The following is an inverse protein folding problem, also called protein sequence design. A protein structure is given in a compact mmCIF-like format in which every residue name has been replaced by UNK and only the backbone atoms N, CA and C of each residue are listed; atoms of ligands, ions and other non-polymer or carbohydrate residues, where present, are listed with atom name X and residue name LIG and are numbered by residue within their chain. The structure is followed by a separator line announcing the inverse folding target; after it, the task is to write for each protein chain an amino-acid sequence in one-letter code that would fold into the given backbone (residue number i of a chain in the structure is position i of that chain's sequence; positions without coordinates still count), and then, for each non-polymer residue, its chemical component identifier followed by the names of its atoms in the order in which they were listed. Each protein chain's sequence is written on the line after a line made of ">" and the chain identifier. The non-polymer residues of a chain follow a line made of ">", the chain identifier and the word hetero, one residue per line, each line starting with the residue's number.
data_IF_292217811987
#
_entry.id   IF_292217811987
#
_cell.length_a   1.000
_cell.length_b   1.000
_cell.length_c   1.000
_cell.angle_alpha   90.00
_cell.angle_beta   90.00
_cell.angle_gamma   90.00
#
_symmetry.space_group_name_H-M   'P 1'
#
loop_
_entity.id
_entity.type
_entity.pdbx_description
1 polymer ?
#
# COMPACT_ATOMS: atom_id res chain seq x y z
N UNK A 1 -28.06 43.12 27.85
CA UNK A 1 -27.76 42.36 27.40
C UNK A 1 -26.38 42.18 27.31
N UNK A 2 -25.72 41.54 28.28
CA UNK A 2 -23.73 41.63 27.65
C UNK A 2 -23.65 40.57 26.96
N UNK A 3 -22.86 40.96 25.94
CA UNK A 3 -22.62 40.24 24.76
C UNK A 3 -22.41 38.66 24.66
N UNK A 4 -22.55 37.87 24.14
CA UNK A 4 -21.83 36.53 24.29
C UNK A 4 -20.90 35.69 24.01
N UNK A 5 -19.64 36.97 23.20
CA UNK A 5 -18.46 36.42 22.42
C UNK A 5 -17.59 37.04 23.92
N UNK A 6 -16.04 36.04 23.92
CA UNK A 6 -15.20 36.03 24.67
C UNK A 6 -14.31 37.19 23.62
N UNK A 7 -12.92 37.69 24.64
CA UNK A 7 -12.09 38.72 24.35
C UNK A 7 -11.70 37.93 23.52
N UNK A 8 -11.11 36.65 23.10
CA UNK A 8 -10.18 36.61 21.91
C UNK A 8 -11.27 35.76 20.92
N UNK A 9 -12.47 35.70 20.80
CA UNK A 9 -13.32 35.59 19.85
C UNK A 9 -13.91 36.94 19.32
N UNK A 10 -13.54 38.13 19.97
CA UNK A 10 -13.82 39.43 19.33
C UNK A 10 -12.85 40.24 18.28
N UNK A 11 -11.69 39.29 19.30
CA UNK A 11 -9.74 39.58 18.22
C UNK A 11 -9.91 39.17 16.87
N UNK A 12 -10.41 37.88 16.72
CA UNK A 12 -10.51 37.55 15.10
C UNK A 12 -11.87 38.14 14.39
N UNK A 13 -12.97 38.35 15.10
CA UNK A 13 -13.76 39.29 14.25
C UNK A 13 -13.78 40.74 14.02
N UNK A 14 -12.59 41.33 14.69
CA UNK A 14 -12.17 42.46 14.82
C UNK A 14 -11.16 42.86 13.12
N UNK A 15 -10.16 41.09 13.34
CA UNK A 15 -9.48 41.04 11.84
C UNK A 15 -10.30 40.90 10.49
N UNK A 16 -11.54 39.71 11.07
CA UNK A 16 -12.79 40.11 9.79
C UNK A 16 -13.12 41.31 9.46
N UNK A 17 -13.89 42.37 10.70
CA UNK A 17 -14.62 43.52 9.96
C UNK A 17 -13.16 44.46 9.40
N UNK A 18 -12.15 44.42 9.67
CA UNK A 18 -10.89 44.90 8.90
C UNK A 18 -10.90 44.83 7.13
N UNK A 19 -11.56 43.55 7.02
CA UNK A 19 -11.82 43.19 5.41
C UNK A 19 -13.43 43.54 4.82
N UNK A 20 -13.95 44.30 5.86
CA UNK A 20 -15.16 44.73 5.34
C UNK A 20 -16.57 43.81 6.02
N UNK A 21 -16.41 42.66 6.98
CA UNK A 21 -17.76 42.03 7.03
C UNK A 21 -17.56 42.56 8.81
N UNK A 22 -18.00 43.49 8.77
CA UNK A 22 -19.10 43.72 10.71
C UNK A 22 -20.01 43.12 11.07
N UNK A 23 -19.76 42.58 12.31
CA UNK A 23 -21.05 41.77 12.98
C UNK A 23 -21.45 42.90 13.72
N UNK A 24 -22.87 42.30 13.83
CA UNK A 24 -23.87 43.05 15.40
C UNK A 24 -23.06 42.41 16.52
N UNK A 25 -22.45 41.25 16.52
CA UNK A 25 -22.39 40.95 18.30
C UNK A 25 -20.72 41.46 18.40
N UNK A 26 -19.81 41.64 17.20
CA UNK A 26 -18.51 42.20 17.86
C UNK A 26 -19.23 44.01 18.44
N UNK A 27 -20.00 44.60 17.89
CA UNK A 27 -20.59 45.90 17.76
C UNK A 27 -20.87 46.06 19.71
N UNK A 28 -21.67 45.25 19.71
CA UNK A 28 -22.22 45.08 20.91
C UNK A 28 -21.13 44.57 22.58
N UNK A 29 -20.42 43.77 22.26
CA UNK A 29 -19.06 43.76 22.74
C UNK A 29 -18.35 44.75 23.19
N UNK A 30 -17.98 45.51 21.80
CA UNK A 30 -17.17 46.65 21.93
C UNK A 30 -17.58 47.61 22.35
N UNK A 31 -18.88 47.73 22.79
CA UNK A 31 -19.80 48.67 23.62
C UNK A 31 -19.82 48.36 25.29
N UNK A 32 -19.19 47.50 25.30
CA UNK A 32 -19.34 46.60 26.82
C UNK A 32 -17.97 46.87 27.51
N UNK A 33 -16.68 46.68 26.37
CA UNK A 33 -15.45 45.94 26.83
C UNK A 33 -14.72 46.68 26.38
N UNK A 34 -13.93 47.95 27.10
CA UNK A 34 -13.11 48.58 27.25
C UNK A 34 -11.96 48.73 26.43
N UNK A 35 -11.56 47.34 26.85
CA UNK A 35 -9.81 47.38 26.87
C UNK A 35 -10.04 46.47 25.19
N UNK A 36 -11.27 45.64 24.50
CA UNK A 36 -11.64 45.26 23.41
C UNK A 36 -11.29 46.98 22.23
N UNK A 37 -12.31 47.85 23.01
CA UNK A 37 -12.47 48.97 22.43
C UNK A 37 -11.28 50.03 22.09
N UNK A 38 -10.30 49.79 23.07
CA UNK A 38 -8.94 50.76 22.58
C UNK A 38 -7.98 49.76 21.89
N UNK A 39 -7.96 48.48 22.00
CA UNK A 39 -7.42 47.43 20.99
C UNK A 39 -8.22 47.83 19.34
N UNK A 40 -9.23 47.59 19.31
CA UNK A 40 -10.11 47.91 18.24
C UNK A 40 -9.72 49.11 17.49
N UNK A 41 -9.41 50.21 18.54
CA UNK A 41 -8.99 51.97 17.61
C UNK A 41 -8.03 51.58 17.27
N UNK A 42 -6.67 51.08 18.01
CA UNK A 42 -5.52 50.63 17.73
C UNK A 42 -5.33 50.04 16.33
N UNK A 43 -6.30 48.82 16.25
CA UNK A 43 -6.03 48.08 14.50
C UNK A 43 -6.49 49.06 13.57
N UNK A 44 -7.52 49.66 13.94
CA UNK A 44 -8.52 50.68 13.03
C UNK A 44 -7.26 51.94 12.16
N UNK A 45 -6.79 52.62 13.21
CA UNK A 45 -5.30 53.22 13.13
C UNK A 45 -4.23 52.69 12.31
N UNK A 46 -3.92 51.28 12.45
CA UNK A 46 -2.93 50.83 11.64
C UNK A 46 -3.73 50.87 10.50
N UNK A 47 -4.68 50.05 10.53
CA UNK A 47 -5.40 49.70 8.90
C UNK A 47 -5.44 50.74 8.12
N UNK A 48 -5.63 52.33 8.62
CA UNK A 48 -5.81 53.37 7.90
C UNK A 48 -4.28 54.11 7.87
N UNK A 49 -3.55 53.46 8.12
CA UNK A 49 -2.08 54.19 8.17
C UNK A 49 -1.45 53.07 7.01
N UNK A 50 -2.39 52.07 6.89
CA UNK A 50 -1.66 51.17 5.33
C UNK A 50 -2.80 51.35 4.78
N UNK A 51 -3.46 51.65 5.07
CA UNK A 51 -4.57 51.89 3.47
C UNK A 51 -3.88 53.23 2.95
N UNK A 52 -3.27 54.43 3.99
CA UNK A 52 -3.29 55.55 3.40
C UNK A 52 -1.76 55.30 2.51
N UNK A 53 -1.26 54.43 3.29
CA UNK A 53 0.26 54.37 2.29
C UNK A 53 -0.52 54.78 0.13
N UNK A 54 0.74 55.14 -0.32
CA UNK A 54 0.34 55.20 -1.45
C UNK A 54 0.02 53.79 -2.49
N UNK A 55 -0.91 53.32 -2.58
CA UNK A 55 -1.24 52.39 -3.40
C UNK A 55 -0.39 52.58 -5.03
N UNK A 56 1.05 51.67 -4.15
CA UNK A 56 1.83 51.59 -5.55
C UNK A 56 0.94 50.67 -7.32
N UNK A 57 0.69 51.79 -7.72
CA UNK A 57 -0.16 50.99 -8.85
C UNK A 57 0.46 50.27 -9.70
N UNK A 58 0.16 49.34 -9.82
CA UNK A 58 0.65 47.82 -10.96
C UNK A 58 0.79 48.32 -12.00
N UNK A 59 2.19 48.01 -12.92
CA UNK A 59 2.05 48.68 -14.22
C UNK A 59 0.67 47.90 -14.80
N UNK A 60 -0.09 48.38 -15.80
CA UNK A 60 -0.97 47.70 -16.38
C UNK A 60 -0.48 46.71 -17.01
N UNK A 61 0.44 46.60 -17.18
CA UNK A 61 1.04 45.12 -17.77
C UNK A 61 1.10 43.99 -17.24
N UNK A 62 1.99 44.40 -15.81
CA UNK A 62 1.73 43.53 -14.79
C UNK A 62 -0.05 43.14 -14.21
N UNK A 63 -1.29 43.87 -14.52
CA UNK A 63 -2.02 43.67 -14.08
C UNK A 63 -2.74 42.69 -15.38
N UNK A 64 -2.19 42.78 -16.41
CA UNK A 64 -3.07 42.08 -17.57
C UNK A 64 -1.76 40.54 -17.63
N UNK A 65 -0.76 40.33 -16.92
CA UNK A 65 -0.14 39.24 -16.89
C UNK A 65 -1.22 38.08 -15.50
N UNK A 66 -0.94 39.32 -14.66
CA UNK A 66 -1.68 38.30 -13.75
C UNK A 66 -2.93 37.88 -14.16
N UNK A 67 -4.19 39.11 -14.33
CA UNK A 67 -5.56 38.64 -14.74
C UNK A 67 -5.38 37.42 -16.10
N UNK A 68 -4.55 37.32 -17.27
CA UNK A 68 -4.28 36.32 -18.02
C UNK A 68 -3.90 34.76 -17.10
N UNK A 69 -3.01 34.87 -16.17
CA UNK A 69 -2.92 33.78 -15.48
C UNK A 69 -4.20 33.58 -14.51
N UNK A 70 -4.81 34.14 -13.88
CA UNK A 70 -6.47 33.85 -13.20
C UNK A 70 -6.83 33.11 -14.19
N UNK A 71 -7.33 34.11 -15.52
CA UNK A 71 -8.53 33.47 -16.68
C UNK A 71 -7.79 32.19 -16.81
N UNK A 72 -6.56 31.81 -17.09
CA UNK A 72 -6.56 30.43 -17.49
C UNK A 72 -6.97 29.43 -16.59
N UNK A 73 -6.12 29.60 -15.41
CA UNK A 73 -6.71 28.72 -13.92
C UNK A 73 -7.80 28.42 -14.11
N UNK A 74 -9.02 29.56 -14.25
CA UNK A 74 -10.64 29.80 -14.21
C UNK A 74 -11.14 28.51 -15.15
N UNK A 75 -10.79 29.24 -16.38
CA UNK A 75 -10.99 27.99 -17.68
C UNK A 75 -10.49 26.76 -17.25
N UNK A 76 -9.28 26.05 -16.90
CA UNK A 76 -8.83 24.97 -16.83
C UNK A 76 -9.84 24.74 -15.53
N UNK A 77 -10.58 25.18 -14.61
CA UNK A 77 -10.82 24.32 -13.38
C UNK A 77 -12.11 24.27 -13.99
N UNK A 78 -13.24 25.32 -14.86
CA UNK A 78 -14.32 24.97 -15.59
C UNK A 78 -14.01 24.32 -16.53
N UNK A 79 -13.42 23.93 -17.73
CA UNK A 79 -12.93 22.71 -18.08
C UNK A 79 -13.08 20.70 -17.75
N UNK A 80 -12.24 21.03 -16.62
CA UNK A 80 -12.75 19.89 -15.90
C UNK A 80 -14.01 19.97 -15.02
N UNK A 81 -15.00 20.72 -14.50
CA UNK A 81 -15.86 20.50 -13.99
C UNK A 81 -16.97 20.37 -15.08
N UNK A 82 -16.82 20.77 -16.56
CA UNK A 82 -17.79 20.31 -17.07
C UNK A 82 -17.41 18.74 -17.64
N UNK A 83 -16.23 18.34 -17.78
CA UNK A 83 -15.96 17.27 -17.88
C UNK A 83 -16.44 16.23 -17.01
N UNK A 84 -16.20 16.46 -15.82
CA UNK A 84 -16.58 15.52 -14.93
C UNK A 84 -18.18 15.36 -14.48
N UNK A 85 -18.72 16.73 -15.03
CA UNK A 85 -20.46 16.85 -14.78
C UNK A 85 -20.74 16.11 -15.75
N UNK A 86 -19.82 15.67 -17.12
CA UNK A 86 -20.56 14.93 -18.04
C UNK A 86 -21.32 13.25 -17.73
N UNK A 87 -22.11 13.17 -18.27
CA UNK A 87 -23.12 11.80 -17.76
C UNK A 87 -22.25 10.52 -18.49
N UNK A 88 -21.67 10.90 -19.63
CA UNK A 88 -20.52 10.18 -20.10
C UNK A 88 -19.40 9.45 -19.31
N UNK A 89 -18.71 10.58 -18.98
CA UNK A 89 -17.81 10.26 -17.76
C UNK A 89 -18.40 9.46 -16.45
N UNK A 90 -19.27 9.52 -16.05
CA UNK A 90 -19.97 9.14 -15.08
C UNK A 90 -20.49 7.45 -15.37
N UNK A 91 -20.86 7.29 -16.75
CA UNK A 91 -20.87 5.99 -17.25
C UNK A 91 -19.62 5.38 -17.35
N UNK A 92 -18.62 5.73 -17.87
CA UNK A 92 -17.38 5.43 -18.50
C UNK A 92 -16.83 4.63 -16.91
N UNK A 93 -17.09 5.29 -16.03
CA UNK A 93 -16.60 4.97 -14.89
C UNK A 93 -17.46 3.85 -13.76
N UNK A 94 -18.62 3.71 -14.34
CA UNK A 94 -19.31 3.08 -13.78
C UNK A 94 -19.18 1.63 -14.80
N UNK A 95 -19.15 1.44 -15.68
CA UNK A 95 -18.95 0.52 -16.75
C UNK A 95 -17.82 -0.29 -16.38
N UNK A 96 -16.20 0.92 -16.07
CA UNK A 96 -15.17 0.24 -15.32
C UNK A 96 -15.32 -0.55 -14.41
N UNK A 97 -16.05 0.03 -13.31
CA UNK A 97 -16.60 -0.31 -12.02
C UNK A 97 -17.28 -2.07 -12.37
N UNK A 98 -17.87 -1.85 -12.95
CA UNK A 98 -19.12 -3.19 -13.30
C UNK A 98 -18.22 -4.09 -13.88
N UNK A 99 -16.95 -3.76 -14.81
CA UNK A 99 -16.17 -4.49 -15.40
C UNK A 99 -14.89 -5.04 -14.19
N UNK A 100 -14.74 -4.31 -13.55
CA UNK A 100 -13.39 -5.11 -12.35
C UNK A 100 -14.35 -6.00 -11.19
N UNK A 101 -15.65 -5.54 -10.89
CA UNK A 101 -16.48 -6.67 -10.27
C UNK A 101 -16.82 -7.82 -11.07
N UNK A 102 -17.22 -7.86 -11.95
CA UNK A 102 -17.04 -9.19 -12.49
C UNK A 102 -15.92 -9.53 -12.95
N UNK A 103 -15.01 -9.04 -13.48
CA UNK A 103 -13.44 -9.97 -12.97
C UNK A 103 -13.00 -10.62 -11.59
N UNK A 104 -12.93 -9.69 -10.33
CA UNK A 104 -13.13 -9.95 -9.33
C UNK A 104 -13.66 -11.29 -9.34
N UNK A 105 -14.65 -11.23 -9.33
CA UNK A 105 -15.77 -12.63 -9.08
C UNK A 105 -15.26 -13.46 -10.14
N UNK A 106 -15.44 -13.94 -11.70
CA UNK A 106 -14.73 -14.13 -12.00
C UNK A 106 -13.20 -14.91 -11.93
N UNK A 107 -12.45 -14.09 -11.03
CA UNK A 107 -11.46 -14.52 -10.40
C UNK A 107 -11.44 -15.66 -8.98
N UNK A 108 -12.89 -15.14 -8.45
CA UNK A 108 -13.14 -15.69 -7.45
C UNK A 108 -13.69 -17.04 -7.63
N UNK A 109 -14.36 -17.62 -8.65
CA UNK A 109 -14.49 -18.68 -8.96
C UNK A 109 -13.54 -19.56 -9.51
N UNK A 110 -12.34 -19.04 -9.59
CA UNK A 110 -11.15 -19.66 -10.52
C UNK A 110 -10.24 -20.43 -9.08
N UNK A 111 -10.29 -19.57 -8.01
CA UNK A 111 -9.63 -20.17 -6.70
C UNK A 111 -9.80 -21.71 -6.08
N UNK A 112 -11.31 -22.04 -6.29
CA UNK A 112 -11.63 -23.45 -6.19
C UNK A 112 -10.89 -24.62 -7.13
N UNK A 113 -11.08 -24.02 -8.50
CA UNK A 113 -10.13 -24.74 -9.64
C UNK A 113 -8.68 -24.82 -9.57
N UNK A 114 -7.90 -23.89 -8.43
CA UNK A 114 -6.74 -23.82 -8.48
C UNK A 114 -6.46 -24.99 -7.30
N UNK A 115 -7.51 -24.79 -6.18
CA UNK A 115 -7.00 -25.32 -4.80
C UNK A 115 -7.13 -26.65 -5.49
N UNK A 116 -7.98 -27.24 -6.20
CA UNK A 116 -7.99 -28.51 -6.36
C UNK A 116 -6.84 -29.58 -7.38
N UNK A 117 -6.40 -28.12 -8.06
CA UNK A 117 -4.94 -29.04 -8.76
C UNK A 117 -3.93 -28.60 -7.94
N UNK A 118 -3.83 -27.83 -6.32
CA UNK A 118 -2.76 -27.77 -5.41
C UNK A 118 -3.02 -29.00 -4.95
N UNK A 119 -3.73 -29.48 -4.16
CA UNK A 119 -4.25 -30.67 -3.44
C UNK A 119 -4.01 -32.40 -4.56
N UNK A 120 -3.99 -31.70 -5.86
CA UNK A 120 -3.54 -33.00 -6.54
C UNK A 120 -2.25 -32.88 -6.90
N UNK A 121 -1.43 -32.30 -6.81
CA UNK A 121 -0.24 -31.91 -6.72
C UNK A 121 0.51 -32.30 -5.54
N UNK A 122 0.36 -31.99 -3.96
CA UNK A 122 0.52 -32.49 -3.26
C UNK A 122 0.61 -33.84 -3.10
N UNK A 123 -0.79 -34.12 -3.51
CA UNK A 123 -1.14 -35.76 -3.01
C UNK A 123 0.28 -36.45 -3.83
N UNK A 124 0.25 -35.58 -4.93
CA UNK A 124 1.72 -36.57 -6.25
C UNK A 124 2.75 -36.48 -5.58
N UNK A 125 3.55 -35.27 -4.88
CA UNK A 125 4.60 -35.58 -4.16
C UNK A 125 4.48 -35.96 -3.10
N UNK A 126 3.39 -36.80 -2.42
CA UNK A 126 3.56 -37.60 -1.35
C UNK A 126 3.59 -38.68 -1.73
N UNK A 127 2.85 -39.39 -2.70
CA UNK A 127 2.82 -40.89 -3.71
C UNK A 127 4.76 -40.90 -3.93
N UNK A 128 5.15 -39.47 -4.78
CA UNK A 128 6.50 -39.40 -5.09
C UNK A 128 7.78 -39.90 -4.00
N UNK A 129 7.78 -39.21 -2.99
CA UNK A 129 7.94 -39.35 -1.48
C UNK A 129 7.74 -40.77 -1.12
N UNK A 130 7.10 -41.30 -1.10
CA UNK A 130 6.84 -42.74 -0.22
C UNK A 130 7.24 -43.81 -1.46
N UNK A 131 7.42 -43.38 -2.93
CA UNK A 131 8.00 -44.21 -3.86
C UNK A 131 9.71 -44.18 -3.51
N UNK A 132 10.40 -43.29 -3.53
CA UNK A 132 11.76 -42.93 -3.03
C UNK A 132 12.36 -43.83 -1.98
N UNK A 133 11.34 -43.35 -1.19
CA UNK A 133 11.63 -43.74 0.36
C UNK A 133 11.50 -45.48 -0.18
N UNK A 134 11.09 -46.45 -0.53
CA UNK A 134 10.69 -47.35 -0.78
C UNK A 134 11.71 -48.12 -1.64
N UNK A 135 12.02 -47.19 -3.07
CA UNK A 135 13.14 -47.76 -3.36
C UNK A 135 14.78 -47.34 -3.09
N UNK A 136 14.84 -46.82 -2.13
CA UNK A 136 15.74 -46.60 -0.94
C UNK A 136 15.84 -47.78 0.11
N UNK A 137 15.07 -48.05 0.81
CA UNK A 137 14.85 -49.76 1.28
C UNK A 137 15.23 -50.96 0.90
N UNK A 138 14.68 -50.88 -0.44
CA UNK A 138 15.10 -51.75 -1.16
C UNK A 138 16.32 -51.92 -1.66
N UNK A 139 17.00 -50.75 -2.55
CA UNK A 139 18.22 -50.88 -2.66
C UNK A 139 19.54 -51.44 -1.28
N UNK A 140 18.94 -50.21 -0.06
CA UNK A 140 19.82 -50.88 1.20
C UNK A 140 19.82 -52.35 1.47
N UNK A 141 18.28 -53.08 1.49
CA UNK A 141 18.46 -54.44 1.29
C UNK A 141 18.80 -55.18 0.40
N UNK A 142 19.01 -55.00 -1.04
CA UNK A 142 19.77 -55.74 -1.65
C UNK A 142 21.10 -55.61 -1.52
N UNK A 143 21.91 -54.21 -1.13
CA UNK A 143 23.27 -54.08 -0.30
C UNK A 143 23.66 -54.81 0.25
N UNK A 144 22.33 -54.94 1.58
CA UNK A 144 22.96 -55.57 2.79
C UNK A 144 23.50 -57.18 2.18
N UNK A 145 22.00 -57.69 1.20
CA UNK A 145 22.16 -59.54 1.05
C UNK A 145 23.38 -59.34 0.31
N UNK A 146 24.06 -58.83 -1.04
CA UNK A 146 25.10 -59.08 -1.61
C UNK A 146 26.37 -58.63 -0.96
N UNK A 147 26.56 -57.92 -0.35
CA UNK A 147 27.20 -57.81 1.18
C UNK A 147 27.47 -59.28 1.86
N UNK A 148 26.12 -59.98 2.39
CA UNK A 148 26.25 -61.02 2.64
C UNK A 148 26.76 -62.34 2.03
N UNK A 149 26.76 -61.96 1.02
CA UNK A 149 26.90 -63.32 -0.31
C UNK A 149 28.39 -63.34 -0.72
N UNK A 150 28.83 -62.12 -0.59
CA UNK A 150 30.24 -61.67 -0.61
C UNK A 150 30.81 -62.42 0.17
N UNK A 151 30.47 -62.40 1.91
CA UNK A 151 31.02 -62.72 2.92
C UNK A 151 31.75 -64.37 2.86
N UNK A 152 30.04 -64.65 2.55
CA UNK A 152 30.16 -66.33 2.74
C UNK A 152 30.73 -67.17 1.33
N UNK A 153 30.50 -66.19 0.21
CA UNK A 153 31.70 -66.88 -0.48
C UNK A 153 33.65 -66.71 -0.14
N UNK A 154 33.21 -65.66 0.15
CA UNK A 154 34.80 -65.72 0.57
C UNK A 154 35.01 -66.39 1.65
N UNK A 155 34.51 -67.22 2.89
CA UNK A 155 34.60 -68.04 3.86
C UNK A 155 34.41 -69.19 2.69
N UNK A 156 33.57 -69.68 1.74
CA UNK A 156 33.99 -70.96 1.11
C UNK A 156 35.15 -71.04 0.59
N UNK A 157 36.01 -69.57 -0.12
CA UNK A 157 37.01 -69.64 -1.16
C UNK A 157 38.09 -70.11 -0.33
N UNK A 158 38.12 -69.64 1.54
CA UNK A 158 39.39 -69.84 2.31
C UNK A 158 39.18 -70.92 2.67
N UNK A 159 38.11 -71.71 3.01
CA UNK A 159 37.80 -72.88 2.88
C UNK A 159 38.23 -74.46 2.29
N UNK A 160 37.99 -73.55 0.76
CA UNK A 160 38.43 -74.55 0.01
C UNK A 160 40.21 -74.55 -0.23
N UNK A 161 40.43 -73.36 -0.42
CA UNK A 161 42.06 -73.00 -0.62
C UNK A 161 42.74 -73.66 0.72
N UNK A 162 42.27 -73.69 2.11
CA UNK A 162 42.83 -74.58 3.03
C UNK A 162 43.25 -76.23 3.02
N UNK A 163 41.66 -76.88 2.46
CA UNK A 163 41.48 -78.05 1.67
C UNK A 163 42.69 -78.23 0.74
N UNK A 164 42.78 -77.56 0.11
CA UNK A 164 43.88 -78.02 -1.52
C UNK A 164 45.21 -77.62 -0.69
N UNK A 165 46.37 -76.89 0.01
CA UNK A 165 46.89 -76.78 0.46
C UNK A 165 46.90 -77.95 1.42
N UNK A 166 46.45 -78.74 2.52
CA UNK A 166 46.21 -79.94 3.08
C UNK A 166 47.05 -80.74 1.96
N UNK A 167 45.92 -81.06 1.01
CA UNK A 167 45.68 -82.16 -0.29
C UNK A 167 47.46 -82.36 -0.54
N UNK A 168 47.92 -80.67 -1.35
CA UNK A 168 49.55 -80.87 -1.22
C UNK A 168 50.33 -80.96 -0.34
N UNK A 169 50.09 -80.64 0.75
CA UNK A 169 51.24 -81.34 2.24
C UNK A 169 51.19 -82.81 2.10
N UNK A 170 49.78 -83.49 1.59
CA UNK A 170 49.87 -84.60 2.27
C UNK A 170 50.35 -85.96 0.74
N UNK A 171 50.55 -85.36 -0.32
CA UNK A 171 51.43 -85.46 -1.58
C UNK A 171 52.69 -85.27 -1.46
N UNK A 172 53.07 -84.89 -1.15
CA UNK A 172 54.91 -83.94 -0.41
C UNK A 172 55.74 -85.09 0.53
N UNK A 173 54.19 -85.14 1.55
CA UNK A 173 55.26 -85.89 2.60
C UNK A 173 55.27 -87.67 2.65
#
# INVERSE_FOLDING_TARGET
>A
MAALISCEEALEKMLEALEGSQTPELLDHLAGCESCLAQWRRLEAVHALLESAPALNSSPEFKAKVMAAVRREVALKRAIKALVASPLVFFAAAALAIGLVALALRLWDLLPAFRILLEMALSWLWRLKWLVKLALEVLLVSSRLTFYFALVWLMLLAVFAKFIKREVQNEVA
#
